data_IF_031997749194
#
_entry.id   IF_031997749194
#
_cell.length_a   1.000
_cell.length_b   1.000
_cell.length_c   1.000
_cell.angle_alpha   90.00
_cell.angle_beta   90.00
_cell.angle_gamma   90.00
#
_symmetry.space_group_name_H-M   'P 1'
#
loop_
_entity.id
_entity.type
_entity.pdbx_description
1 polymer ?
#
# COMPACT_ATOMS: atom_id res chain seq x y z
N UNK A 1 1.15 14.75 -9.17
CA UNK A 1 1.42 13.33 -9.21
C UNK A 1 0.56 13.28 -10.23
N UNK A 2 1.24 12.44 -11.80
CA UNK A 2 -0.04 12.76 -12.49
C UNK A 2 -1.06 11.67 -12.68
N UNK A 3 -1.19 12.77 -13.76
CA UNK A 3 -3.32 12.04 -13.70
C UNK A 3 -2.89 10.50 -14.92
N UNK A 4 -2.52 9.57 -14.02
CA UNK A 4 -2.25 8.54 -14.79
C UNK A 4 -3.45 7.28 -14.93
N UNK A 5 -4.33 7.46 -14.99
CA UNK A 5 -5.53 6.61 -14.75
C UNK A 5 -6.53 6.66 -15.85
N UNK A 6 -6.68 7.68 -16.81
CA UNK A 6 -7.26 7.18 -17.91
C UNK A 6 -6.44 5.98 -19.05
N UNK A 7 -6.52 5.19 -19.28
CA UNK A 7 -6.11 4.52 -20.26
C UNK A 7 -6.99 4.77 -21.58
N UNK A 8 -7.33 5.64 -22.54
CA UNK A 8 -8.16 5.74 -23.78
C UNK A 8 -8.24 4.94 -24.54
N UNK A 9 -9.11 4.11 -25.02
CA UNK A 9 -9.39 2.99 -26.12
C UNK A 9 -8.39 3.56 -27.16
N UNK A 10 -8.18 2.64 -27.97
CA UNK A 10 -8.34 2.90 -29.34
C UNK A 10 -8.63 2.66 -29.98
N UNK A 11 -9.30 3.66 -31.23
CA UNK A 11 -10.45 3.70 -32.32
C UNK A 11 -10.01 3.54 -33.47
N UNK A 12 -10.90 2.59 -34.18
CA UNK A 12 -10.43 2.11 -35.75
C UNK A 12 -11.19 2.17 -36.72
N UNK A 13 -11.29 2.88 -37.62
CA UNK A 13 -12.57 2.83 -38.59
C UNK A 13 -12.55 1.94 -39.20
N UNK A 14 -13.73 1.19 -39.47
CA UNK A 14 -14.10 -0.22 -40.23
C UNK A 14 -13.56 0.32 -42.11
N UNK A 15 -12.53 0.24 -42.34
CA UNK A 15 -12.60 0.48 -44.23
C UNK A 15 -13.42 0.48 -45.06
N UNK A 16 -14.82 -0.31 -44.58
CA UNK A 16 -15.45 -0.81 -45.67
C UNK A 16 -17.18 -0.68 -44.97
N UNK A 17 -16.98 -0.47 -43.89
CA UNK A 17 -18.59 0.22 -43.22
C UNK A 17 -18.01 1.68 -42.31
N UNK A 18 -18.40 2.70 -42.87
CA UNK A 18 -18.39 4.15 -42.26
C UNK A 18 -18.96 4.13 -41.32
N UNK A 19 -20.12 3.48 -40.48
CA UNK A 19 -20.68 3.74 -39.38
C UNK A 19 -20.63 2.44 -38.36
N UNK A 20 -18.94 2.19 -38.28
CA UNK A 20 -18.73 0.92 -37.74
C UNK A 20 -17.05 1.44 -37.42
N UNK A 21 -17.08 1.21 -36.01
CA UNK A 21 -15.31 1.42 -35.39
C UNK A 21 -14.99 0.32 -34.41
N UNK A 22 -13.91 -0.29 -34.41
CA UNK A 22 -13.37 -1.20 -34.11
C UNK A 22 -12.68 -0.37 -32.82
N UNK A 23 -12.73 -1.67 -31.52
CA UNK A 23 -12.22 -0.80 -30.05
C UNK A 23 -11.00 -1.64 -29.76
N UNK A 24 -9.87 -1.56 -29.47
CA UNK A 24 -8.78 -2.11 -28.72
C UNK A 24 -8.08 -1.32 -27.55
N UNK A 25 -7.76 -1.84 -26.80
CA UNK A 25 -7.26 -1.54 -25.60
C UNK A 25 -8.12 -1.50 -24.59
N UNK A 26 -8.72 -2.56 -24.46
CA UNK A 26 -10.25 -2.26 -23.12
C UNK A 26 -9.72 -3.41 -22.07
N UNK A 27 -10.16 -2.69 -20.78
CA UNK A 27 -9.79 -3.81 -19.86
C UNK A 27 -10.72 -4.56 -19.35
N UNK A 28 -10.39 -6.03 -19.25
CA UNK A 28 -10.81 -7.25 -19.16
C UNK A 28 -11.04 -7.41 -17.70
N UNK A 29 -12.03 -7.77 -17.24
CA UNK A 29 -12.07 -8.01 -15.61
C UNK A 29 -12.90 -9.38 -15.39
N UNK A 30 -13.32 -10.54 -14.46
CA UNK A 30 -14.33 -11.43 -14.39
C UNK A 30 -15.48 -10.93 -13.43
N UNK A 31 -16.35 -11.20 -13.89
CA UNK A 31 -18.04 -10.85 -13.43
C UNK A 31 -17.82 -11.83 -12.04
N UNK A 32 -17.90 -10.84 -11.07
CA UNK A 32 -18.34 -11.49 -9.43
C UNK A 32 -19.85 -11.94 -9.84
N UNK A 33 -19.79 -13.81 -9.59
CA UNK A 33 -21.01 -14.40 -9.59
C UNK A 33 -21.57 -14.19 -8.12
N UNK A 34 -22.09 -13.37 -7.74
CA UNK A 34 -23.06 -13.61 -6.21
C UNK A 34 -24.65 -13.67 -6.97
N UNK A 35 -24.78 -14.94 -6.55
CA UNK A 35 -26.25 -15.70 -7.08
C UNK A 35 -27.03 -15.17 -5.49
N UNK A 36 -28.18 -14.38 -6.08
CA UNK A 36 -28.77 -13.80 -5.16
C UNK A 36 -28.34 -12.28 -4.70
N UNK A 37 -28.32 -11.66 -5.45
CA UNK A 37 -28.65 -10.16 -5.53
C UNK A 37 -28.30 -9.62 -6.81
N UNK A 38 -29.63 -8.81 -7.30
CA UNK A 38 -30.06 -7.79 -8.17
C UNK A 38 -29.05 -6.53 -7.74
N UNK A 39 -27.67 -6.87 -7.27
CA UNK A 39 -26.89 -6.01 -6.50
C UNK A 39 -26.78 -5.10 -8.07
N UNK A 40 -26.67 -3.41 -8.40
CA UNK A 40 -26.11 -2.44 -9.21
C UNK A 40 -24.62 -2.69 -9.37
N UNK A 41 -24.21 -3.46 -10.16
CA UNK A 41 -22.95 -3.54 -11.07
C UNK A 41 -22.69 -1.44 -9.97
N UNK A 42 -22.29 -1.86 -9.28
CA UNK A 42 -21.03 -0.35 -8.95
C UNK A 42 -20.22 -0.23 -10.03
N UNK A 43 -20.57 1.12 -10.63
CA UNK A 43 -20.41 1.82 -12.00
C UNK A 43 -18.25 1.60 -11.41
N UNK A 44 -17.88 1.59 -12.52
CA UNK A 44 -16.20 1.94 -12.64
C UNK A 44 -16.21 2.90 -11.51
N UNK A 45 -15.12 3.78 -10.69
CA UNK A 45 -15.09 4.39 -9.75
C UNK A 45 -15.39 5.96 -10.49
N UNK A 46 -15.96 6.50 -10.05
CA UNK A 46 -16.29 8.23 -9.94
C UNK A 46 -14.68 8.62 -10.31
N UNK A 47 -14.68 8.95 -11.17
CA UNK A 47 -13.59 9.80 -11.83
C UNK A 47 -14.05 11.20 -12.36
N UNK A 48 -13.92 11.86 -11.11
CA UNK A 48 -14.63 13.72 -11.59
C UNK A 48 -13.82 14.45 -11.71
N UNK A 49 -13.00 14.46 -13.71
CA UNK A 49 -12.13 15.11 -13.78
C UNK A 49 -12.87 16.68 -14.31
N UNK A 50 -12.51 17.37 -14.09
CA UNK A 50 -13.37 19.06 -14.60
C UNK A 50 -13.03 19.25 -15.82
N UNK A 51 -13.27 18.70 -16.76
CA UNK A 51 -13.52 19.10 -18.54
C UNK A 51 -13.83 17.51 -19.25
N UNK A 52 -15.43 17.51 -19.82
CA UNK A 52 -15.50 16.24 -20.45
C UNK A 52 -16.81 15.47 -19.93
N UNK A 53 -17.65 14.97 -20.62
CA UNK A 53 -18.38 14.10 -20.29
C UNK A 53 -17.83 12.67 -20.78
N UNK A 54 -17.40 11.53 -20.12
CA UNK A 54 -16.48 10.44 -20.60
C UNK A 54 -17.92 9.15 -20.66
N UNK A 55 -17.89 8.43 -22.18
CA UNK A 55 -18.90 7.25 -22.17
C UNK A 55 -18.18 6.53 -21.86
N UNK A 56 -18.98 5.12 -21.17
CA UNK A 56 -18.40 4.13 -21.18
C UNK A 56 -18.89 2.94 -22.25
N UNK A 57 -17.73 2.37 -22.68
CA UNK A 57 -18.08 1.33 -23.62
C UNK A 57 -18.00 0.22 -22.81
N UNK A 58 -18.57 -0.90 -23.00
CA UNK A 58 -19.02 -2.18 -22.22
C UNK A 58 -19.41 -3.21 -22.98
N UNK A 59 -18.60 -4.57 -22.52
CA UNK A 59 -19.15 -5.69 -23.33
C UNK A 59 -18.61 -7.15 -22.33
N UNK A 60 -19.82 -7.43 -22.72
CA UNK A 60 -19.52 -9.36 -22.04
C UNK A 60 -19.51 -10.47 -22.48
N UNK A 61 -18.30 -10.65 -22.08
CA UNK A 61 -18.03 -12.02 -22.82
C UNK A 61 -18.91 -13.64 -21.96
N UNK A 62 -18.93 -14.92 -22.43
CA UNK A 62 -19.13 -16.23 -21.24
C UNK A 62 -18.21 -17.20 -22.39
N UNK A 63 -17.55 -17.86 -21.49
CA UNK A 63 -17.50 -19.14 -21.72
C UNK A 63 -17.93 -20.04 -20.83
N UNK A 64 -18.27 -21.38 -21.42
CA UNK A 64 -18.95 -22.10 -20.63
C UNK A 64 -18.00 -23.35 -20.58
N UNK A 65 -16.91 -24.42 -19.34
CA UNK A 65 -16.36 -25.19 -19.83
C UNK A 65 -16.66 -26.58 -19.73
N UNK A 66 -15.81 -27.16 -20.01
CA UNK A 66 -16.40 -29.14 -20.43
C UNK A 66 -16.95 -29.25 -19.21
N UNK A 67 -16.81 -29.09 -17.94
CA UNK A 67 -17.23 -28.92 -16.76
C UNK A 67 -18.61 -28.34 -16.41
N UNK A 68 -19.16 -27.76 -17.41
CA UNK A 68 -20.35 -26.87 -17.01
C UNK A 68 -20.17 -25.32 -15.92
N UNK A 69 -19.02 -25.31 -15.98
CA UNK A 69 -19.02 -23.82 -15.33
C UNK A 69 -18.81 -22.84 -15.97
N UNK A 70 -19.82 -21.61 -16.08
CA UNK A 70 -19.60 -20.31 -16.42
C UNK A 70 -18.70 -19.30 -16.06
N UNK A 71 -17.66 -19.14 -16.99
CA UNK A 71 -16.80 -17.62 -16.62
C UNK A 71 -17.46 -16.62 -17.44
N UNK A 72 -17.73 -15.63 -16.46
CA UNK A 72 -18.09 -14.35 -17.27
C UNK A 72 -17.09 -13.16 -17.44
N UNK A 73 -15.94 -12.73 -18.57
CA UNK A 73 -15.65 -11.47 -18.32
C UNK A 73 -16.27 -10.49 -19.17
N UNK A 74 -15.96 -9.50 -17.98
CA UNK A 74 -16.77 -8.00 -18.41
C UNK A 74 -15.30 -6.82 -19.49
N UNK A 75 -15.51 -6.37 -20.75
CA UNK A 75 -14.30 -5.59 -20.74
C UNK A 75 -15.30 -4.49 -21.08
N UNK A 76 -14.06 -3.38 -20.56
CA UNK A 76 -14.20 -1.78 -20.48
C UNK A 76 -13.66 -1.18 -20.83
N UNK A 77 -14.10 0.08 -21.92
CA UNK A 77 -13.36 1.43 -22.02
C UNK A 77 -13.96 2.49 -22.42
N UNK A 78 -12.95 3.40 -22.38
CA UNK A 78 -13.38 5.44 -22.01
C UNK A 78 -13.30 5.76 -23.28
N UNK A 79 -14.25 6.54 -23.30
CA UNK A 79 -14.38 7.55 -24.80
C UNK A 79 -14.12 8.75 -24.67
N UNK A 80 -13.18 9.10 -24.61
CA UNK A 80 -12.99 10.82 -24.63
C UNK A 80 -13.88 11.88 -25.71
N UNK A 81 -14.26 11.24 -26.54
CA UNK A 81 -15.22 11.96 -27.33
C UNK A 81 -16.54 11.04 -28.57
N UNK A 82 -17.85 11.07 -27.69
CA UNK A 82 -18.26 9.87 -28.20
C UNK A 82 -19.00 10.40 -29.61
N UNK A 83 -18.90 9.77 -30.51
CA UNK A 83 -19.57 10.31 -32.05
C UNK A 83 -20.87 9.17 -32.13
N UNK A 84 -21.52 9.44 -33.15
CA UNK A 84 -22.58 8.54 -33.43
C UNK A 84 -22.17 7.47 -34.38
N UNK A 85 -21.59 6.55 -33.33
CA UNK A 85 -21.27 5.24 -34.44
C UNK A 85 -21.03 4.12 -33.52
N UNK A 86 -21.42 3.05 -34.09
CA UNK A 86 -21.73 1.73 -33.65
C UNK A 86 -20.26 1.12 -33.23
N UNK A 87 -20.05 0.51 -31.77
CA UNK A 87 -18.62 0.00 -31.58
C UNK A 87 -18.00 -1.23 -31.19
N UNK A 88 -17.02 -1.61 -32.09
CA UNK A 88 -16.92 -3.43 -31.55
C UNK A 88 -15.95 -3.54 -30.92
N UNK A 89 -15.78 -4.46 -30.36
CA UNK A 89 -14.51 -5.12 -29.85
C UNK A 89 -13.62 -5.75 -30.67
N UNK A 90 -12.05 -5.26 -30.94
CA UNK A 90 -11.28 -6.29 -31.60
C UNK A 90 -10.78 -7.02 -30.63
N UNK A 91 -10.46 -7.25 -29.61
CA UNK A 91 -10.37 -8.51 -28.83
C UNK A 91 -11.35 -9.62 -28.80
N UNK A 92 -12.62 -9.39 -28.90
CA UNK A 92 -13.16 -10.48 -29.34
C UNK A 92 -13.58 -10.95 -30.55
N UNK A 93 -12.50 -9.90 -31.56
CA UNK A 93 -12.64 -10.79 -32.91
C UNK A 93 -11.69 -11.36 -33.05
N UNK A 94 -10.48 -11.26 -32.57
CA UNK A 94 -9.69 -12.43 -32.34
C UNK A 94 -9.61 -13.58 -31.52
N UNK A 95 -10.36 -13.60 -30.66
CA UNK A 95 -11.11 -14.63 -29.84
C UNK A 95 -12.20 -15.29 -30.65
N UNK A 96 -13.15 -15.01 -31.39
CA UNK A 96 -13.20 -16.01 -32.53
C UNK A 96 -12.77 -16.69 -33.35
N UNK A 97 -11.32 -15.86 -33.78
CA UNK A 97 -10.45 -17.20 -34.80
C UNK A 97 -9.74 -17.62 -34.06
N UNK A 98 -9.34 -17.56 -33.03
CA UNK A 98 -8.22 -18.19 -31.76
C UNK A 98 -9.01 -18.50 -30.59
N UNK A 99 -8.79 -19.54 -29.87
CA UNK A 99 -9.40 -19.99 -28.86
C UNK A 99 -7.92 -19.91 -27.75
N UNK A 100 -6.98 -20.40 -27.72
CA UNK A 100 -5.47 -20.61 -27.34
C UNK A 100 -4.33 -19.53 -28.18
N UNK A 101 -4.39 -18.51 -27.99
CA UNK A 101 -3.01 -17.99 -28.75
C UNK A 101 -3.24 -16.08 -28.60
N UNK A 102 -2.15 -15.82 -29.16
CA UNK A 102 -1.47 -14.49 -29.13
C UNK A 102 -1.29 -13.86 -30.28
N UNK A 103 -1.79 -12.69 -30.36
CA UNK A 103 -1.12 -11.75 -31.87
C UNK A 103 -0.87 -10.59 -31.42
N UNK A 104 0.17 -9.71 -32.47
CA UNK A 104 0.62 -8.27 -32.27
C UNK A 104 0.26 -8.02 -33.91
N UNK A 105 -0.49 -7.00 -34.04
CA UNK A 105 -0.80 -6.36 -35.09
C UNK A 105 -1.09 -4.79 -35.08
N UNK A 106 -0.33 -4.38 -35.91
CA UNK A 106 -0.09 -2.83 -36.47
C UNK A 106 -1.33 -2.15 -36.74
N UNK A 107 -1.43 -0.88 -36.22
CA UNK A 107 -3.04 0.33 -36.34
C UNK A 107 -2.11 1.84 -36.87
N UNK A 108 -1.41 1.90 -36.35
CA UNK A 108 -0.60 3.18 -36.32
C UNK A 108 1.20 2.60 -37.25
N UNK A 109 1.65 3.83 -38.05
CA UNK A 109 3.19 3.34 -37.88
C UNK A 109 4.31 2.61 -36.89
N UNK A 110 4.18 3.29 -35.75
CA UNK A 110 4.72 3.30 -34.26
C UNK A 110 4.47 2.59 -33.50
N UNK A 111 3.09 2.25 -33.75
CA UNK A 111 1.67 1.40 -32.82
C UNK A 111 1.78 0.02 -32.75
N UNK A 112 1.64 -0.43 -32.36
CA UNK A 112 1.29 -1.63 -32.30
C UNK A 112 0.14 -2.00 -31.34
N UNK A 113 -0.42 -3.36 -31.21
CA UNK A 113 -1.54 -3.42 -30.33
C UNK A 113 -1.75 -5.47 -30.18
N UNK A 114 -1.37 -5.79 -29.09
CA UNK A 114 -1.31 -7.14 -28.10
C UNK A 114 -2.50 -7.61 -28.14
N UNK A 115 -2.99 -8.30 -28.93
CA UNK A 115 -4.42 -9.41 -28.70
C UNK A 115 -4.10 -10.95 -27.91
N UNK A 116 -4.84 -11.42 -27.07
CA UNK A 116 -4.55 -12.84 -26.74
C UNK A 116 -5.48 -12.77 -26.34
N UNK A 117 -5.98 -14.72 -26.28
CA UNK A 117 -7.34 -15.39 -26.01
C UNK A 117 -6.95 -16.79 -25.41
N UNK A 118 -7.28 -16.88 -24.11
CA UNK A 118 -7.46 -17.79 -23.15
C UNK A 118 -8.59 -18.65 -23.34
N UNK A 119 -8.13 -19.90 -23.85
CA UNK A 119 -10.45 -20.60 -24.00
C UNK A 119 -11.29 -19.70 -24.40
N UNK A 120 -10.84 -19.12 -25.67
CA UNK A 120 -11.84 -18.41 -26.23
C UNK A 120 -11.99 -17.03 -25.77
N UNK A 121 -11.40 -16.76 -24.80
CA UNK A 121 -11.50 -15.29 -23.82
C UNK A 121 -10.43 -14.60 -24.04
N UNK A 122 -11.14 -13.35 -24.32
CA UNK A 122 -9.82 -11.90 -24.07
C UNK A 122 -8.93 -12.34 -23.05
N UNK A 123 -7.41 -12.48 -22.66
CA UNK A 123 -6.81 -12.13 -21.81
C UNK A 123 -7.20 -11.12 -20.83
N UNK A 124 -6.64 -11.54 -19.69
CA UNK A 124 -6.89 -10.13 -18.49
C UNK A 124 -5.84 -9.13 -18.82
N UNK A 125 -4.33 -9.25 -19.42
CA UNK A 125 -3.27 -8.25 -19.27
C UNK A 125 -3.41 -8.66 -20.90
N UNK A 126 -4.20 -8.53 -21.71
CA UNK A 126 -3.98 -8.54 -23.32
C UNK A 126 -4.70 -7.21 -23.44
N UNK A 127 -5.23 -7.44 -24.66
CA UNK A 127 -5.81 -5.45 -25.56
C UNK A 127 -5.08 -4.48 -24.81
N UNK A 128 -3.88 -4.39 -25.20
CA UNK A 128 -3.19 -3.49 -24.84
C UNK A 128 -2.36 -2.73 -26.38
N UNK A 129 -2.40 -1.63 -26.40
CA UNK A 129 -1.77 -0.89 -27.32
C UNK A 129 -0.25 -0.36 -26.38
N UNK A 130 0.89 0.07 -27.60
CA UNK A 130 1.86 0.37 -26.98
C UNK A 130 3.12 0.34 -27.98
N UNK A 131 4.59 0.97 -27.75
CA UNK A 131 5.58 0.94 -28.30
C UNK A 131 6.12 -0.51 -29.14
N UNK A 132 6.88 -1.29 -29.88
CA UNK A 132 7.24 -2.34 -29.58
C UNK A 132 7.93 -2.53 -28.67
N UNK A 133 8.76 -2.19 -27.81
CA UNK A 133 9.18 -2.12 -26.87
C UNK A 133 8.32 -2.95 -25.34
N UNK A 134 7.34 -2.21 -25.21
CA UNK A 134 6.78 -1.88 -24.01
C UNK A 134 5.56 -3.15 -24.51
N UNK A 135 5.49 -3.57 -26.27
CA UNK A 135 4.55 -4.87 -26.48
C UNK A 135 5.41 -6.44 -26.16
N UNK A 136 6.75 -6.23 -26.04
CA UNK A 136 7.81 -7.10 -25.51
C UNK A 136 7.72 -7.61 -24.40
N UNK A 137 7.68 -6.60 -23.50
CA UNK A 137 7.48 -6.65 -21.85
C UNK A 137 6.05 -7.01 -21.60
N UNK A 138 4.85 -6.88 -22.38
CA UNK A 138 3.68 -6.80 -22.16
C UNK A 138 3.87 -8.80 -22.46
N UNK A 139 4.04 -9.02 -23.56
CA UNK A 139 3.80 -10.68 -24.01
C UNK A 139 5.03 -11.61 -23.05
N UNK A 140 6.12 -11.23 -22.53
CA UNK A 140 6.65 -11.66 -21.69
C UNK A 140 5.92 -11.96 -20.48
N UNK A 141 5.23 -10.77 -19.69
CA UNK A 141 4.06 -10.69 -18.71
C UNK A 141 2.86 -12.22 -19.13
N UNK A 142 2.75 -12.37 -20.46
CA UNK A 142 1.37 -13.09 -20.28
C UNK A 142 2.00 -14.29 -20.59
N UNK A 143 2.97 -14.81 -21.14
CA UNK A 143 3.40 -15.97 -21.06
C UNK A 143 4.21 -16.73 -19.85
N UNK A 144 4.38 -15.86 -18.55
CA UNK A 144 4.71 -16.12 -17.01
C UNK A 144 3.57 -16.34 -16.71
N UNK A 145 2.72 -15.73 -16.82
CA UNK A 145 1.41 -15.57 -16.18
C UNK A 145 -0.01 -16.53 -16.08
N UNK A 146 0.05 -17.12 -17.59
CA UNK A 146 -0.60 -18.22 -17.83
C UNK A 146 0.14 -19.21 -18.29
N UNK A 147 -0.47 -20.51 -17.63
CA UNK A 147 0.24 -22.27 -18.36
C UNK A 147 -0.07 -22.14 -19.41
N UNK A 148 1.19 -23.02 -19.87
CA UNK A 148 1.04 -23.22 -21.45
C UNK A 148 -0.07 -24.44 -21.87
N UNK A 149 -0.73 -23.96 -22.93
CA UNK A 149 -1.69 -25.02 -23.15
C UNK A 149 -1.18 -26.30 -24.10
N UNK A 150 -2.26 -27.23 -23.71
CA UNK A 150 -1.52 -28.55 -24.15
C UNK A 150 -1.22 -28.71 -25.98
N UNK A 151 -1.77 -28.13 -26.47
CA UNK A 151 -1.85 -27.73 -27.81
C UNK A 151 -0.52 -26.58 -28.43
N UNK A 152 -0.09 -25.84 -27.28
CA UNK A 152 1.04 -24.41 -27.31
C UNK A 152 0.49 -23.64 -27.59
N UNK A 153 0.65 -22.25 -27.56
CA UNK A 153 -0.10 -21.45 -27.87
C UNK A 153 0.03 -21.21 -29.50
N UNK A 154 -1.00 -20.70 -29.82
CA UNK A 154 -1.19 -20.25 -31.47
C UNK A 154 -0.21 -19.13 -31.57
N UNK A 155 0.37 -18.30 -32.11
CA UNK A 155 1.01 -17.13 -32.69
C UNK A 155 0.73 -16.96 -34.08
N UNK A 156 -0.70 -16.01 -33.88
CA UNK A 156 -1.25 -15.33 -35.20
C UNK A 156 -0.12 -14.52 -36.24
N UNK A 157 0.71 -13.90 -35.00
CA UNK A 157 1.22 -12.60 -35.60
C UNK A 157 2.36 -12.40 -34.53
N UNK A 158 3.90 -12.37 -35.26
CA UNK A 158 4.83 -12.26 -34.36
C UNK A 158 5.34 -10.87 -34.24
N UNK A 159 6.07 -10.21 -33.43
CA UNK A 159 6.27 -9.06 -32.93
C UNK A 159 7.42 -8.83 -34.19
N UNK A 160 8.37 -9.36 -34.97
CA UNK A 160 9.27 -9.24 -35.81
C UNK A 160 8.18 -8.89 -37.15
N UNK A 161 7.41 -9.45 -37.03
CA UNK A 161 6.25 -9.72 -38.79
C UNK A 161 4.58 -9.06 -38.40
N UNK A 162 4.54 -8.39 -37.34
CA UNK A 162 3.43 -7.87 -36.99
C UNK A 162 2.55 -7.84 -38.55
N UNK A 163 1.37 -8.37 -38.39
CA UNK A 163 0.37 -8.05 -39.37
C UNK A 163 -0.50 -7.15 -39.06
N UNK A 164 -1.07 -6.51 -40.27
CA UNK A 164 -2.41 -5.60 -40.15
C UNK A 164 -3.34 -5.43 -39.04
N UNK A 165 -3.73 -5.17 -38.64
CA UNK A 165 -5.19 -5.41 -37.60
C UNK A 165 -6.59 -5.25 -38.45
N UNK A 166 -6.67 -4.92 -39.55
CA UNK A 166 -7.71 -5.49 -40.59
C UNK A 166 -7.88 -7.05 -40.94
N UNK A 167 -6.77 -7.66 -40.94
CA UNK A 167 -6.46 -9.39 -41.27
C UNK A 167 -7.61 -9.77 -40.47
N UNK A 168 -8.06 -9.40 -38.75
CA UNK A 168 -8.73 -9.90 -38.04
C UNK A 168 -10.50 -9.91 -38.58
N UNK A 169 -10.42 -8.62 -39.26
CA UNK A 169 -12.08 -8.19 -39.64
C UNK A 169 -12.42 -8.83 -40.98
N UNK A 170 -11.19 -9.03 -41.46
CA UNK A 170 -11.71 -9.71 -42.72
C UNK A 170 -12.21 -10.99 -42.61
N UNK A 171 -11.93 -11.93 -41.71
CA UNK A 171 -11.70 -13.17 -41.69
C UNK A 171 -13.24 -13.97 -40.23
N UNK A 172 -13.74 -12.50 -40.13
CA UNK A 172 -15.14 -12.36 -38.87
C UNK A 172 -16.21 -12.74 -39.95
N UNK A 173 -16.83 -13.58 -39.24
CA UNK A 173 -18.20 -14.20 -40.25
C UNK A 173 -19.37 -12.79 -39.64
N UNK A 174 -20.60 -12.74 -40.00
CA UNK A 174 -21.37 -11.97 -39.79
C UNK A 174 -21.91 -12.36 -38.17
N UNK A 175 -21.69 -13.24 -37.91
CA UNK A 175 -22.48 -13.77 -36.73
C UNK A 175 -21.30 -13.49 -35.06
N UNK A 176 -19.71 -13.34 -35.87
CA UNK A 176 -18.71 -13.41 -34.91
C UNK A 176 -19.04 -11.70 -34.68
N UNK A 177 -19.29 -10.59 -35.93
CA UNK A 177 -18.87 -9.32 -35.59
C UNK A 177 -20.81 -8.81 -34.67
N UNK A 178 -21.67 -9.38 -34.72
CA UNK A 178 -22.36 -9.35 -33.84
C UNK A 178 -21.75 -9.14 -32.37
N UNK A 179 -21.30 -10.53 -32.46
CA UNK A 179 -20.78 -11.21 -30.93
C UNK A 179 -19.50 -10.05 -30.36
N UNK A 180 -18.96 -8.97 -30.89
CA UNK A 180 -18.19 -8.25 -30.52
C UNK A 180 -18.70 -7.04 -30.47
N UNK A 181 -20.36 -6.53 -30.29
CA UNK A 181 -21.27 -5.68 -30.39
C UNK A 181 -20.78 -4.70 -28.58
N UNK A 182 -20.51 -3.82 -28.75
CA UNK A 182 -19.80 -2.89 -27.26
C UNK A 182 -21.41 -1.88 -27.42
N UNK A 183 -21.79 -2.19 -26.09
CA UNK A 183 -22.88 -1.46 -25.48
C UNK A 183 -22.12 0.34 -24.89
N UNK A 184 -22.79 1.10 -25.35
CA UNK A 184 -22.39 2.76 -25.15
C UNK A 184 -23.43 3.06 -24.08
N UNK A 185 -23.13 2.97 -22.42
CA UNK A 185 -23.71 3.42 -21.88
C UNK A 185 -23.76 5.31 -21.38
N UNK A 186 -24.75 5.74 -22.30
CA UNK A 186 -24.90 7.19 -22.06
C UNK A 186 -25.23 7.36 -20.77
N UNK A 187 -24.89 7.94 -19.61
CA UNK A 187 -26.05 8.28 -18.60
C UNK A 187 -26.71 9.82 -18.57
N UNK A 188 -27.44 9.20 -19.48
CA UNK A 188 -28.64 10.21 -19.99
C UNK A 188 -29.92 10.44 -19.02
N UNK A 189 -30.02 10.85 -18.00
CA UNK A 189 -31.64 10.52 -17.13
C UNK A 189 -32.05 11.74 -18.07
N UNK A 190 -33.05 11.41 -18.96
CA UNK A 190 -34.07 11.55 -19.18
C UNK A 190 -35.73 11.31 -18.53
N UNK A 191 -35.67 12.27 -17.48
CA UNK A 191 -36.69 12.27 -16.86
C UNK A 191 -37.12 13.42 -17.53
N UNK A 192 -38.61 12.95 -18.30
CA UNK A 192 -39.79 13.90 -18.54
C UNK A 192 -41.75 13.08 -18.65
N UNK A 193 -42.46 13.65 -17.85
CA UNK A 193 -43.32 12.95 -17.35
C UNK A 193 -44.96 12.70 -18.60
N UNK A 194 -45.22 11.96 -18.95
CA UNK A 194 -46.91 11.74 -19.29
C UNK A 194 -47.93 11.42 -18.54
N UNK A 195 -46.98 10.19 -17.75
CA UNK A 195 -48.28 8.97 -16.97
C UNK A 195 -48.90 9.44 -15.95
N UNK A 196 -49.09 10.99 -15.49
CA UNK A 196 -49.38 11.49 -14.55
C UNK A 196 -50.66 11.68 -13.82
N UNK A 197 -51.28 11.65 -15.33
CA UNK A 197 -53.21 12.20 -15.33
C UNK A 197 -54.10 11.07 -15.03
N UNK A 198 -53.97 9.97 -15.53
CA UNK A 198 -54.81 8.86 -15.27
C UNK A 198 -54.95 7.76 -14.58
N UNK A 199 -54.05 7.66 -13.39
CA UNK A 199 -54.07 6.53 -12.80
C UNK A 199 -54.60 6.96 -11.46
N UNK A 200 -55.07 7.96 -10.88
CA UNK A 200 -55.37 8.02 -9.80
C UNK A 200 -57.14 7.90 -9.43
N UNK A 201 -57.15 7.94 -10.72
CA UNK A 201 -59.33 7.18 -10.08
C UNK A 201 -59.59 5.98 -10.34
N UNK A 202 -59.00 5.30 -10.56
CA UNK A 202 -59.07 3.14 -10.81
C UNK A 202 -58.38 2.78 -9.81
N UNK A 203 -56.99 3.53 -9.16
CA UNK A 203 -56.53 2.94 -7.75
C UNK A 203 -57.14 2.81 -6.69
N UNK A 204 -58.38 3.71 -6.64
CA UNK A 204 -58.78 3.39 -4.92
C UNK A 204 -59.65 2.38 -4.66
N UNK A 205 -60.50 1.57 -5.58
CA UNK A 205 -61.28 0.92 -5.85
C UNK A 205 -60.93 -0.18 -5.61
N UNK A 206 -59.86 -1.06 -6.07
CA UNK A 206 -59.17 -2.35 -6.12
C UNK A 206 -58.29 -2.57 -4.86
N UNK A 207 -57.92 -1.22 -4.31
CA UNK A 207 -57.35 -1.24 -3.01
C UNK A 207 -58.03 -1.76 -2.07
N UNK A 208 -59.49 -1.43 -2.40
CA UNK A 208 -59.65 -1.85 -1.09
C UNK A 208 -60.42 -3.15 -0.75
N UNK A 209 -59.91 -3.96 -1.63
CA UNK A 209 -61.53 -5.04 -2.05
C UNK A 209 -60.11 -6.54 -1.61
N UNK A 210 -58.58 -6.08 -1.71
CA UNK A 210 -57.50 -7.09 -2.06
C UNK A 210 -56.90 -7.11 -0.97
N UNK A 211 -56.99 -7.10 0.09
CA UNK A 211 -56.21 -7.68 1.18
C UNK A 211 -55.74 -8.91 1.52
N UNK A 212 -54.89 -9.34 1.25
CA UNK A 212 -54.34 -10.81 1.54
C UNK A 212 -53.65 -11.26 3.10
N UNK A 213 -53.89 -11.85 3.94
CA UNK A 213 -53.65 -12.24 5.15
C UNK A 213 -52.22 -12.73 5.16
N UNK A 214 -51.09 -12.08 6.15
CA UNK A 214 -49.58 -12.08 6.32
C UNK A 214 -48.95 -13.69 6.67
N UNK A 215 -48.08 -13.54 5.00
CA UNK A 215 -47.43 -14.46 5.31
C UNK A 215 -46.20 -14.53 5.95
N UNK A 216 -45.68 -15.13 7.16
CA UNK A 216 -44.81 -15.06 8.48
C UNK A 216 -43.60 -15.02 7.38
N UNK A 217 -43.07 -13.66 7.46
CA UNK A 217 -41.57 -13.19 7.02
C UNK A 217 -40.35 -14.00 7.74
N UNK A 218 -39.47 -13.88 8.18
CA UNK A 218 -38.11 -14.18 8.35
C UNK A 218 -38.28 -13.41 9.88
N UNK A 219 -38.15 -13.78 10.60
CA UNK A 219 -38.20 -13.34 12.34
C UNK A 219 -37.20 -12.26 12.38
N UNK A 220 -37.39 -11.45 13.24
CA UNK A 220 -36.44 -10.08 13.60
C UNK A 220 -35.06 -10.69 14.17
N UNK A 221 -34.68 -11.95 14.58
CA UNK A 221 -33.59 -12.21 15.20
C UNK A 221 -32.76 -12.38 13.92
N UNK A 222 -32.99 -13.24 12.24
CA UNK A 222 -32.82 -13.38 11.56
C UNK A 222 -32.30 -12.07 10.74
N UNK A 223 -33.69 -11.08 10.56
CA UNK A 223 -33.28 -9.66 10.22
C UNK A 223 -32.06 -9.08 10.59
N UNK A 224 -32.10 -9.29 12.09
CA UNK A 224 -30.71 -8.36 13.02
C UNK A 224 -29.59 -9.18 12.66
N UNK A 225 -29.59 -10.74 12.56
CA UNK A 225 -28.08 -10.75 12.40
C UNK A 225 -27.88 -10.96 10.97
N UNK A 226 -28.53 -10.90 9.86
CA UNK A 226 -28.37 -10.23 8.28
C UNK A 226 -27.92 -8.91 8.74
N UNK A 227 -28.56 -8.13 9.30
CA UNK A 227 -28.05 -6.86 9.33
C UNK A 227 -26.66 -6.35 10.08
N UNK A 228 -26.12 -7.41 11.17
CA UNK A 228 -24.83 -7.49 11.91
C UNK A 228 -23.64 -8.20 10.82
N UNK A 229 -24.25 -8.91 10.03
CA UNK A 229 -23.29 -8.99 8.68
C UNK A 229 -22.79 -8.63 7.66
N UNK A 230 -24.10 -7.65 7.50
CA UNK A 230 -23.98 -6.40 6.41
C UNK A 230 -23.33 -5.10 7.19
N UNK A 231 -23.12 -5.09 8.66
CA UNK A 231 -22.41 -3.40 9.16
C UNK A 231 -21.17 -3.94 9.72
N UNK A 232 -21.26 -5.34 9.33
CA UNK A 232 -19.21 -5.97 9.93
C UNK A 232 -19.05 -5.36 8.76
N UNK A 233 -17.96 -4.16 8.81
CA UNK A 233 -16.91 -3.74 8.11
C UNK A 233 -16.09 -4.92 7.84
N UNK A 234 -15.40 -5.00 6.96
CA UNK A 234 -13.91 -5.65 6.21
C UNK A 234 -13.50 -5.06 7.28
N UNK A 235 -12.64 -5.98 8.44
CA UNK A 235 -12.04 -6.07 9.10
C UNK A 235 -10.58 -5.30 8.64
N UNK A 236 -10.36 -3.96 8.82
CA UNK A 236 -8.97 -3.72 7.85
C UNK A 236 -7.90 -4.31 8.80
N UNK A 237 -6.78 -4.39 8.48
CA UNK A 237 -6.11 -5.17 9.30
C UNK A 237 -5.21 -4.44 10.29
N UNK A 238 -5.46 -4.17 11.30
CA UNK A 238 -4.77 -3.04 12.68
C UNK A 238 -3.53 -3.19 12.04
N UNK A 239 -3.17 -1.85 11.58
CA UNK A 239 -1.64 -1.01 11.45
C UNK A 239 -1.20 -1.85 12.78
N UNK A 240 -0.07 -1.72 12.66
CA UNK A 240 0.90 -1.89 14.13
C UNK A 240 1.65 -0.66 14.12
N UNK A 241 1.33 -0.07 15.68
CA UNK A 241 1.27 1.26 15.94
C UNK A 241 2.46 1.64 15.48
N UNK A 242 3.21 3.06 14.75
CA UNK A 242 4.58 3.62 14.44
C UNK A 242 5.07 3.76 15.93
N UNK A 243 6.54 2.76 16.39
CA UNK A 243 7.10 2.55 17.70
C UNK A 243 8.02 4.11 17.48
N UNK A 244 7.88 5.37 16.67
CA UNK A 244 8.82 6.22 17.00
C UNK A 244 7.23 7.43 17.44
N UNK A 245 6.41 6.94 17.45
CA UNK A 245 5.24 7.83 18.01
C UNK A 245 4.96 8.15 19.29
N UNK A 246 5.98 7.10 19.88
CA UNK A 246 6.04 7.26 21.31
C UNK A 246 7.19 7.21 22.12
N UNK A 247 8.17 7.48 21.14
CA UNK A 247 9.64 7.66 21.14
C UNK A 247 9.89 9.43 21.09
N UNK A 248 10.97 9.57 22.69
CA UNK A 248 11.14 11.17 22.02
C UNK A 248 12.02 11.69 21.15
N UNK A 249 11.80 13.10 20.60
CA UNK A 249 12.43 13.33 19.21
C UNK A 249 13.81 13.61 20.32
N UNK A 250 14.75 13.62 19.07
CA UNK A 250 16.27 13.58 19.56
C UNK A 250 16.87 14.75 20.12
N UNK A 251 16.84 15.73 19.33
CA UNK A 251 16.65 17.03 20.51
C UNK A 251 16.55 17.21 21.64
N UNK A 252 14.99 16.43 21.90
CA UNK A 252 14.80 16.82 23.46
C UNK A 252 14.84 16.12 24.21
N UNK A 253 15.75 14.69 24.05
CA UNK A 253 16.26 13.75 24.52
C UNK A 253 17.27 14.62 25.22
N UNK A 254 18.43 14.96 23.92
CA UNK A 254 19.68 15.54 24.11
C UNK A 254 19.43 16.14 25.10
N UNK A 255 18.69 17.41 24.86
CA UNK A 255 18.83 18.46 26.11
C UNK A 255 18.56 17.76 27.29
N UNK A 256 17.26 16.91 27.58
CA UNK A 256 17.11 16.29 28.88
C UNK A 256 18.39 15.58 29.66
N UNK A 257 19.05 15.32 28.57
CA UNK A 257 20.29 14.29 28.97
C UNK A 257 21.60 14.92 29.66
N UNK A 258 21.29 16.62 28.70
CA UNK A 258 22.50 17.23 28.99
C UNK A 258 22.09 18.01 30.38
N UNK A 259 20.99 18.34 30.71
CA UNK A 259 20.45 19.13 31.99
C UNK A 259 20.43 18.19 33.24
N UNK A 260 20.32 17.25 33.15
CA UNK A 260 20.79 16.18 33.78
C UNK A 260 22.12 16.17 34.09
N UNK A 261 22.90 15.89 33.03
CA UNK A 261 24.42 15.87 33.12
C UNK A 261 25.23 17.31 33.77
N UNK A 262 24.73 18.22 33.35
CA UNK A 262 25.22 19.48 33.99
C UNK A 262 25.69 19.72 35.31
N UNK A 263 24.66 19.30 36.42
CA UNK A 263 25.01 19.34 37.75
C UNK A 263 26.07 17.90 38.40
N UNK A 264 26.67 17.11 37.54
CA UNK A 264 27.30 15.85 38.00
C UNK A 264 28.57 16.07 38.38
N UNK A 265 28.98 16.05 39.48
CA UNK A 265 30.63 16.00 39.93
C UNK A 265 31.64 14.67 39.46
N UNK A 266 32.47 14.79 38.88
CA UNK A 266 33.55 13.82 38.68
C UNK A 266 33.94 12.96 39.01
N UNK A 267 34.06 13.63 40.83
CA UNK A 267 34.41 13.45 42.17
C UNK A 267 33.37 13.51 42.91
N UNK A 268 33.12 12.18 43.73
CA UNK A 268 31.57 12.40 44.80
C UNK A 268 31.99 11.80 45.86
N UNK A 269 32.10 12.00 47.38
CA UNK A 269 32.25 11.40 48.59
C UNK A 269 33.39 10.40 48.67
N UNK A 270 34.41 10.64 48.06
CA UNK A 270 35.42 9.47 47.59
C UNK A 270 35.34 8.58 46.40
N UNK A 271 34.73 8.89 45.46
CA UNK A 271 34.36 8.02 44.28
C UNK A 271 34.03 8.80 43.39
N UNK A 272 34.60 8.23 42.08
CA UNK A 272 34.85 8.49 40.81
C UNK A 272 33.84 8.07 39.42
N UNK A 273 33.38 9.28 39.05
CA UNK A 273 32.86 8.70 37.95
C UNK A 273 33.27 8.10 36.50
N UNK A 274 32.95 7.06 36.23
CA UNK A 274 33.10 6.52 35.23
C UNK A 274 32.58 6.31 33.95
N UNK A 275 31.12 5.85 34.15
CA UNK A 275 30.26 6.13 32.75
C UNK A 275 29.33 6.79 32.87
N UNK A 276 28.11 7.22 31.92
CA UNK A 276 26.56 7.02 31.97
C UNK A 276 25.88 6.45 31.17
N UNK A 277 24.49 6.27 31.43
CA UNK A 277 23.80 6.28 30.24
C UNK A 277 22.68 7.10 30.13
N UNK A 278 22.15 7.47 29.23
CA UNK A 278 20.73 8.39 28.79
C UNK A 278 20.08 7.40 27.70
N UNK A 279 18.52 7.00 28.76
CA UNK A 279 17.79 6.14 27.76
C UNK A 279 16.74 7.39 27.83
N UNK A 280 15.64 6.84 27.14
CA UNK A 280 14.32 7.39 27.55
C UNK A 280 13.93 8.01 28.70
N UNK A 281 13.88 6.56 29.26
CA UNK A 281 13.18 6.40 30.62
C UNK A 281 14.21 7.06 31.75
N UNK A 282 15.56 7.23 31.33
CA UNK A 282 16.23 7.59 32.51
C UNK A 282 17.72 7.74 32.07
N UNK A 283 18.60 8.72 33.00
CA UNK A 283 19.79 9.15 33.06
C UNK A 283 20.25 8.34 34.29
N UNK A 284 21.30 7.47 34.03
CA UNK A 284 21.85 7.17 34.94
C UNK A 284 23.59 7.18 35.51
N UNK A 285 24.01 7.71 36.01
CA UNK A 285 25.64 7.87 36.26
C UNK A 285 26.44 6.73 37.36
N UNK A 286 27.42 5.92 36.65
CA UNK A 286 27.85 5.26 37.51
C UNK A 286 29.17 5.82 38.08
N UNK A 287 29.54 5.70 39.05
CA UNK A 287 30.89 5.78 40.10
C UNK A 287 31.21 4.64 40.52
N UNK A 288 32.52 4.77 40.59
CA UNK A 288 33.54 4.04 40.97
C UNK A 288 34.51 4.59 42.27
N UNK A 289 34.14 3.26 43.40
CA UNK A 289 35.18 3.42 44.53
C UNK A 289 36.57 3.69 44.50
N UNK A 290 36.79 4.90 45.03
CA UNK A 290 38.46 5.42 45.22
C UNK A 290 38.95 4.71 47.10
N UNK A 291 40.32 4.64 46.80
CA UNK A 291 40.75 4.21 47.92
C UNK A 291 40.73 5.75 49.31
N UNK A 292 39.92 4.83 50.07
CA UNK A 292 39.44 5.51 51.43
C UNK A 292 37.64 6.21 50.96
N UNK A 293 37.28 5.96 49.96
CA UNK A 293 35.90 6.10 49.82
C UNK A 293 35.35 4.64 50.69
N UNK A 294 33.82 5.30 51.08
CA UNK A 294 33.00 4.90 51.82
C UNK A 294 31.47 4.47 51.18
N UNK A 295 30.77 3.33 50.88
CA UNK A 295 29.39 3.12 50.82
C UNK A 295 28.51 4.46 51.54
N UNK A 296 28.71 4.70 52.64
CA UNK A 296 27.44 5.14 53.53
C UNK A 296 27.92 6.86 53.54
N UNK A 297 29.38 6.84 52.76
CA UNK A 297 29.72 8.49 52.71
C UNK A 297 29.26 8.73 51.46
N UNK A 298 29.17 7.82 50.64
CA UNK A 298 28.53 8.43 49.03
C UNK A 298 27.20 8.03 48.99
N UNK A 299 26.41 7.51 49.96
CA UNK A 299 24.67 7.34 50.03
C UNK A 299 24.52 9.10 50.42
N UNK A 300 25.18 9.31 51.35
CA UNK A 300 25.35 11.01 52.25
C UNK A 300 25.49 11.86 51.26
N UNK A 301 26.19 11.61 50.34
CA UNK A 301 26.72 12.96 49.23
C UNK A 301 25.63 12.62 48.22
N UNK A 302 25.32 11.18 47.40
CA UNK A 302 24.44 11.01 46.49
C UNK A 302 23.12 11.97 46.96
N UNK A 303 22.55 11.18 48.35
CA UNK A 303 21.24 12.24 48.68
C UNK A 303 21.33 14.12 48.61
N UNK A 304 22.59 14.18 49.09
CA UNK A 304 22.95 15.95 48.90
C UNK A 304 22.94 16.34 47.81
N UNK A 305 23.67 16.19 46.76
CA UNK A 305 24.08 16.29 45.60
C UNK A 305 22.78 16.04 44.30
N UNK A 306 22.12 14.71 44.08
CA UNK A 306 21.14 14.51 43.27
C UNK A 306 19.68 13.64 44.09
N UNK A 307 19.53 14.11 45.64
CA UNK A 307 18.55 14.01 46.01
C UNK A 307 17.62 12.40 46.11
N UNK A 308 19.05 11.31 45.77
CA UNK A 308 18.28 10.45 45.28
C UNK A 308 19.53 9.27 46.13
N UNK A 309 18.95 8.07 46.32
CA UNK A 309 19.31 6.85 46.89
C UNK A 309 20.34 6.16 45.56
N UNK A 310 21.53 6.43 45.70
CA UNK A 310 22.12 5.25 44.65
C UNK A 310 22.26 4.00 44.96
N UNK A 311 22.00 2.90 43.98
CA UNK A 311 21.98 1.67 43.55
C UNK A 311 23.63 1.17 43.70
N UNK A 312 23.53 -0.05 44.52
CA UNK A 312 25.32 -0.60 44.89
C UNK A 312 24.96 -1.55 44.34
N UNK A 313 26.42 -2.23 43.48
CA UNK A 313 26.67 -3.41 42.84
C UNK A 313 27.59 -4.33 43.99
N UNK A 314 26.35 -5.13 44.67
CA UNK A 314 27.07 -5.87 46.27
C UNK A 314 27.65 -7.19 45.71
N UNK A 315 27.76 -7.50 44.40
CA UNK A 315 28.51 -8.51 44.01
C UNK A 315 30.25 -8.50 43.79
N UNK A 316 30.43 -7.40 43.65
CA UNK A 316 31.88 -6.69 43.53
C UNK A 316 31.93 -5.85 44.86
N UNK A 317 31.27 -6.58 45.93
CA UNK A 317 31.84 -5.68 46.93
C UNK A 317 31.60 -4.04 47.28
N UNK A 318 30.60 -3.92 46.83
CA UNK A 318 30.08 -2.75 46.42
C UNK A 318 31.21 -1.55 45.94
N UNK A 319 31.80 -1.72 44.86
CA UNK A 319 32.73 -0.79 44.18
C UNK A 319 32.45 -0.28 42.90
N UNK A 320 30.88 -0.56 42.66
CA UNK A 320 30.31 0.38 41.77
C UNK A 320 28.97 1.07 42.25
N UNK A 321 28.67 1.66 41.86
CA UNK A 321 26.99 2.63 42.35
C UNK A 321 26.94 3.18 41.32
N UNK A 322 25.51 3.02 41.05
CA UNK A 322 24.42 3.73 40.39
C UNK A 322 24.14 4.42 40.61
N UNK A 323 23.86 5.46 40.07
CA UNK A 323 22.76 6.77 40.42
C UNK A 323 21.77 7.00 39.35
N UNK A 324 20.44 6.33 39.33
CA UNK A 324 19.57 6.37 38.49
C UNK A 324 18.70 7.75 38.61
N UNK A 325 18.77 8.48 37.57
CA UNK A 325 17.74 9.77 37.54
C UNK A 325 16.51 9.91 36.70
N UNK A 326 15.01 9.40 37.02
CA UNK A 326 13.90 9.78 35.89
C UNK A 326 14.67 10.94 34.74
N UNK A 327 13.74 10.79 33.80
CA UNK A 327 13.60 11.43 32.50
C UNK A 327 12.39 12.08 32.98
N UNK A 328 12.12 13.46 32.33
CA UNK A 328 10.67 13.93 32.75
C UNK A 328 9.91 13.25 31.51
N UNK A 329 8.86 13.09 31.33
CA UNK A 329 7.96 13.08 29.95
C UNK A 329 8.24 14.00 28.77
N UNK A 330 8.51 13.22 27.61
CA UNK A 330 9.49 13.78 26.47
C UNK A 330 8.22 14.11 25.57
N UNK A 331 8.11 15.02 25.03
CA UNK A 331 6.95 15.31 23.58
C UNK A 331 8.05 14.12 22.83
N UNK A 332 6.97 13.63 21.96
CA UNK A 332 6.93 12.40 21.02
C UNK A 332 6.10 12.66 19.59
N UNK A 333 6.35 12.40 18.33
CA UNK A 333 5.60 13.02 17.27
C UNK A 333 5.50 11.57 16.29
N UNK A 334 4.25 11.30 15.77
CA UNK A 334 4.00 10.55 14.26
C UNK A 334 3.82 11.45 13.06
N UNK A 335 5.12 11.29 13.00
CA UNK A 335 5.15 12.22 11.81
C UNK A 335 5.20 10.44 10.52
N UNK A 336 5.39 11.36 8.73
CA UNK A 336 5.13 10.80 7.88
C UNK A 336 6.78 10.26 7.66
N UNK A 337 6.92 9.02 7.53
CA UNK A 337 8.31 8.50 7.40
C UNK A 337 8.95 8.78 5.94
N UNK A 338 9.84 9.06 5.03
CA UNK A 338 10.25 8.71 4.13
C UNK A 338 10.71 7.08 3.44
N UNK A 339 10.82 7.19 2.54
CA UNK A 339 11.20 5.86 1.73
C UNK A 339 12.53 5.14 2.28
N UNK A 340 12.93 3.72 2.09
CA UNK A 340 13.90 3.04 3.05
C UNK A 340 15.28 3.78 1.68
N UNK A 341 14.99 3.78 0.77
CA UNK A 341 16.16 4.77 0.11
C UNK A 341 16.77 5.60 0.50
N UNK A 342 15.79 6.57 0.37
CA UNK A 342 15.58 8.10 0.92
C UNK A 342 16.32 8.42 2.34
N UNK A 343 15.43 7.48 3.14
CA UNK A 343 15.75 7.70 4.55
C UNK A 343 17.54 7.23 4.73
N UNK A 344 17.73 5.90 4.26
CA UNK A 344 18.91 5.24 4.79
C UNK A 344 19.84 6.71 4.32
N UNK A 345 20.40 7.33 3.02
CA UNK A 345 21.12 8.02 2.18
C UNK A 345 20.93 8.85 3.10
N UNK A 346 20.10 9.66 3.79
CA UNK A 346 20.27 10.84 4.32
C UNK A 346 20.65 10.86 5.78
N UNK A 347 20.45 9.43 6.32
CA UNK A 347 21.00 8.93 7.55
C UNK A 347 22.62 8.78 7.84
N UNK A 348 22.93 8.33 6.40
CA UNK A 348 24.33 7.79 6.28
C UNK A 348 25.39 9.01 5.51
N UNK A 349 24.41 9.79 4.95
CA UNK A 349 25.11 11.62 4.74
C UNK A 349 25.49 12.12 5.77
N UNK A 350 24.69 11.96 6.51
CA UNK A 350 25.24 12.91 7.68
C UNK A 350 26.44 12.55 8.58
N UNK A 351 26.27 11.03 8.89
CA UNK A 351 27.62 10.49 9.42
C UNK A 351 28.34 10.65 8.81
N UNK A 352 29.14 10.47 6.99
CA UNK A 352 29.96 10.38 6.43
C UNK A 352 30.46 12.06 6.36
N UNK A 353 29.65 13.06 6.23
CA UNK A 353 29.88 14.65 6.07
C UNK A 353 30.77 14.37 7.75
N UNK A 354 31.01 13.90 8.62
CA UNK A 354 31.50 13.81 9.80
C UNK A 354 32.49 12.92 10.32
N UNK A 355 32.66 12.23 9.21
CA UNK A 355 33.76 11.14 9.06
C UNK A 355 33.69 9.87 10.11
N UNK A 356 32.59 10.02 10.02
CA UNK A 356 32.09 8.91 11.09
C UNK A 356 31.00 7.32 10.10
N UNK A 357 31.49 6.35 10.06
CA UNK A 357 30.68 5.61 9.90
C UNK A 357 29.92 4.80 10.94
N UNK A 358 28.38 4.63 10.54
CA UNK A 358 27.63 3.71 11.93
C UNK A 358 27.75 2.25 11.06
N UNK A 359 27.48 1.80 12.16
CA UNK A 359 26.95 0.38 12.29
C UNK A 359 25.59 0.47 11.78
N UNK A 360 25.22 -0.06 10.49
CA UNK A 360 23.24 -0.13 10.67
C UNK A 360 23.21 -1.43 10.37
N UNK A 361 21.92 -2.00 10.39
CA UNK A 361 21.42 -3.67 10.88
C UNK A 361 20.07 -3.12 10.01
N UNK A 362 19.18 -3.94 8.89
CA UNK A 362 18.06 -4.29 9.65
C UNK A 362 17.18 -5.16 10.62
N UNK A 363 16.09 -4.37 10.81
CA UNK A 363 15.91 -5.26 11.78
C UNK A 363 14.55 -6.40 11.35
N UNK A 364 14.56 -7.86 11.41
CA UNK A 364 13.82 -8.75 10.54
C UNK A 364 12.27 -8.66 11.42
N UNK A 365 12.05 -8.18 10.28
CA UNK A 365 9.88 -8.11 10.68
C UNK A 365 9.77 -9.56 11.17
N UNK A 366 9.36 -9.60 12.92
CA UNK A 366 9.10 -10.78 13.26
C UNK A 366 7.92 -11.45 12.52
N UNK A 367 7.89 -12.70 12.13
CA UNK A 367 6.65 -13.72 11.75
C UNK A 367 5.36 -13.54 11.85
N UNK A 368 4.66 -13.22 11.93
CA UNK A 368 2.94 -13.08 12.50
C UNK A 368 2.78 -14.32 13.08
N UNK A 369 2.77 -14.46 14.31
CA UNK A 369 2.31 -15.47 15.58
C UNK A 369 0.96 -16.27 15.06
N UNK A 370 1.36 -17.55 14.98
CA UNK A 370 0.37 -18.60 14.42
C UNK A 370 -0.55 -18.52 15.59
N UNK A 371 -1.74 -17.60 15.47
CA UNK A 371 -2.75 -17.51 16.76
C UNK A 371 -3.39 -16.42 17.16
N UNK A 372 -4.64 -15.69 16.38
CA UNK A 372 -5.88 -15.66 17.02
C UNK A 372 -7.01 -15.80 15.93
N UNK A 373 -8.12 -16.64 16.48
CA UNK A 373 -9.41 -16.76 15.95
C UNK A 373 -10.12 -15.70 15.01
N UNK A 374 -9.61 -16.05 13.72
CA UNK A 374 -10.39 -15.09 12.40
C UNK A 374 -10.27 -13.85 12.32
N UNK A 375 -8.95 -13.05 13.31
CA UNK A 375 -8.77 -11.86 12.92
C UNK A 375 -7.74 -11.48 12.41
N UNK A 376 -7.84 -10.64 11.41
CA UNK A 376 -6.23 -10.56 10.59
C UNK A 376 -5.21 -10.09 11.08
N UNK A 377 -4.44 -10.74 10.88
CA UNK A 377 -3.07 -10.43 11.55
C UNK A 377 -2.50 -9.13 11.21
N UNK A 378 -1.96 -8.38 12.05
CA UNK A 378 -1.55 -6.93 12.01
C UNK A 378 -0.57 -6.54 11.10
N UNK A 379 -1.14 -5.30 10.07
CA UNK A 379 -0.07 -5.19 9.26
C UNK A 379 1.54 -4.30 9.38
N UNK A 380 2.49 -4.34 9.35
CA UNK A 380 3.58 -3.87 9.43
C UNK A 380 3.73 -2.93 8.24
N UNK A 381 3.60 -1.59 8.23
CA UNK A 381 3.88 -0.51 6.87
C UNK A 381 5.36 0.36 6.85
N UNK A 382 5.77 0.10 7.52
CA UNK A 382 7.37 0.40 7.85
C UNK A 382 8.37 -0.82 8.39
N UNK A 383 9.70 -0.33 7.84
CA UNK A 383 10.53 -0.54 7.71
C UNK A 383 11.59 -0.14 9.15
N UNK A 384 12.30 -1.14 9.75
CA UNK A 384 13.47 -0.49 11.05
C UNK A 384 14.65 -0.85 10.57
N UNK A 385 15.71 0.04 10.74
CA UNK A 385 16.87 -0.02 10.67
C UNK A 385 17.80 0.60 12.01
N UNK A 386 18.36 -0.25 13.25
CA UNK A 386 19.13 0.00 14.17
C UNK A 386 20.70 0.41 13.57
N UNK A 387 20.75 1.44 14.43
CA UNK A 387 21.86 2.30 13.78
C UNK A 387 23.26 2.31 15.35
N UNK A 388 24.05 1.71 15.49
CA UNK A 388 25.22 2.39 16.84
C UNK A 388 26.67 2.92 16.13
N UNK A 389 26.77 4.01 16.52
CA UNK A 389 27.74 5.23 16.36
C UNK A 389 28.98 4.92 17.70
N UNK A 390 29.90 5.04 17.54
CA UNK A 390 30.70 4.97 18.56
C UNK A 390 32.16 6.56 18.23
N UNK A 391 31.70 7.79 19.10
CA UNK A 391 32.39 9.03 18.47
C UNK A 391 33.53 9.44 19.40
N UNK A 392 33.99 9.93 19.61
CA UNK A 392 34.49 11.13 20.66
C UNK A 392 33.73 12.15 20.55
N UNK A 393 33.00 12.79 19.64
CA UNK A 393 32.11 13.78 19.47
C UNK A 393 31.28 13.65 20.89
N UNK A 394 30.60 14.55 21.22
CA UNK A 394 29.58 14.85 21.94
C UNK A 394 28.10 14.85 21.70
N UNK A 395 27.48 14.18 21.90
CA UNK A 395 25.95 13.71 20.98
C UNK A 395 25.38 15.43 20.57
N UNK A 396 25.58 15.95 21.64
CA UNK A 396 24.86 17.47 21.40
C UNK A 396 25.36 18.20 20.06
N UNK A 397 26.44 17.88 19.87
CA UNK A 397 26.94 18.12 18.53
C UNK A 397 26.53 17.68 17.62
N UNK A 398 27.25 15.82 17.74
CA UNK A 398 26.59 14.98 16.56
C UNK A 398 25.72 15.43 15.98
N UNK A 399 24.14 15.21 16.53
CA UNK A 399 23.21 15.75 16.28
C UNK A 399 22.21 17.20 16.28
N UNK A 400 23.28 18.04 16.31
CA UNK A 400 22.91 19.55 16.45
C UNK A 400 22.45 20.15 15.21
N UNK A 401 21.68 20.02 14.51
CA UNK A 401 20.55 20.35 13.20
C UNK A 401 20.24 19.10 12.40
N UNK A 402 20.83 18.10 13.05
CA UNK A 402 19.81 16.63 12.57
C UNK A 402 18.83 16.67 12.04
N UNK A 403 18.37 16.49 11.15
CA UNK A 403 16.95 16.16 10.39
C UNK A 403 16.30 14.70 11.27
N UNK A 404 15.32 14.87 12.67
CA UNK A 404 15.22 13.77 13.23
C UNK A 404 13.65 13.12 12.71
N UNK A 405 13.25 13.34 11.31
CA UNK A 405 12.04 12.36 10.95
C UNK A 405 12.34 10.64 11.06
N UNK A 406 11.42 10.07 11.54
CA UNK A 406 11.73 8.77 11.72
C UNK A 406 13.33 8.59 12.34
N UNK A 407 13.58 9.61 12.66
CA UNK A 407 15.26 8.36 13.76
C UNK A 407 14.88 8.99 15.30
N UNK A 408 15.08 8.00 16.10
CA UNK A 408 15.02 7.56 17.29
C UNK A 408 16.57 7.51 18.00
N UNK A 409 17.08 7.93 19.30
CA UNK A 409 17.91 7.26 20.06
C UNK A 409 17.45 6.29 21.18
N UNK A 410 17.76 5.17 21.48
CA UNK A 410 17.57 4.50 22.41
C UNK A 410 18.27 4.73 23.19
N UNK A 411 19.68 4.67 22.78
CA UNK A 411 20.55 4.57 23.92
C UNK A 411 21.86 5.76 23.80
N UNK A 412 22.52 6.13 24.87
CA UNK A 412 23.91 7.13 24.86
C UNK A 412 24.59 6.83 26.19
N UNK A 413 25.45 5.94 25.94
CA UNK A 413 26.43 5.44 26.70
C UNK A 413 27.42 6.26 26.99
N UNK A 414 27.88 7.00 27.76
CA UNK A 414 29.65 8.06 27.81
C UNK A 414 30.55 7.06 28.66
N UNK A 415 31.47 7.18 28.29
CA UNK A 415 32.82 6.76 29.81
C UNK A 415 33.68 7.75 29.87
N UNK A 416 33.84 7.71 30.79
CA UNK A 416 35.52 9.23 30.99
C UNK A 416 36.34 8.39 31.23
N UNK A 417 37.42 8.72 30.38
CA UNK A 417 38.93 7.89 30.51
C UNK A 417 39.58 9.27 30.39
N UNK A 418 40.43 9.27 31.77
CA UNK A 418 41.46 10.32 32.08
C UNK A 418 41.39 11.73 31.76
N UNK A 419 39.72 12.45 31.82
CA UNK A 419 39.37 13.28 31.59
C UNK A 419 38.55 13.84 30.16
N UNK A 420 39.13 12.73 29.34
CA UNK A 420 38.52 12.52 28.22
C UNK A 420 36.86 11.75 28.31
N UNK A 421 35.74 12.36 27.14
CA UNK A 421 34.90 11.47 26.94
C UNK A 421 34.77 10.61 25.57
N UNK A 422 34.38 9.52 25.43
CA UNK A 422 33.57 8.61 24.31
C UNK A 422 32.09 8.54 24.97
N UNK A 423 31.82 8.47 23.53
CA UNK A 423 30.51 8.67 23.16
C UNK A 423 30.08 7.39 22.32
N UNK A 424 29.54 6.18 22.94
CA UNK A 424 28.71 5.56 22.02
C UNK A 424 26.97 5.71 21.79
N UNK A 425 26.31 5.68 20.88
CA UNK A 425 24.80 6.24 20.66
C UNK A 425 24.86 5.08 19.54
N UNK A 426 23.16 4.42 20.27
CA UNK A 426 22.45 3.49 19.62
C UNK A 426 21.20 4.00 19.24
N UNK A 427 20.83 3.58 17.86
CA UNK A 427 19.51 4.40 17.80
C UNK A 427 18.63 3.21 16.58
N UNK A 428 16.87 4.26 16.03
CA UNK A 428 16.90 3.33 15.47
C UNK A 428 16.21 4.27 14.11
N UNK A 429 15.95 3.87 12.82
CA UNK A 429 15.25 4.46 11.56
C UNK A 429 14.87 3.87 11.38
N UNK A 430 13.62 4.76 11.08
CA UNK A 430 12.28 3.88 10.60
C UNK A 430 11.86 4.95 8.75
N UNK A 431 11.56 3.79 8.41
CA UNK A 431 11.60 4.09 6.89
C UNK A 431 9.97 3.60 6.39
N UNK A 432 9.17 3.89 5.05
CA UNK A 432 7.98 3.30 4.77
C UNK A 432 8.50 2.25 4.19
N UNK A 433 7.14 1.53 3.84
CA UNK A 433 7.17 0.36 3.26
C UNK A 433 6.94 0.42 1.89
#
# INVERSE_FOLDING_TARGET
MADEDINPVVILADPQVSNRMWVGGMRWAPEKTDRRKRSSLKSPERHRTAKGRLTCLKVTSGCRNAKGKTSRLTGTGILTMPERHRYFSLALGFCSLVRNGYGIFRYDNEKLLFLASVDGQPAVMADQSGSPEDISKKINLFLVMNEEPTEKWQVISSLENPHNWQTIIEKLSPADIRHCKLTVDTRQRFILPVALLSAVACAGVIFWLTQPEPDTGPTAEEIAARARLQFSKPTIPPELPHPWATQPLISDLLKACADLRKPSPVALGGWKLTEGFCTPESFTLVYERQPGGTVQGFLTRSKEVFGIIPEFNLKDGARLASVPRPLPALPHRDEAVPAPSEQLMRVLTWFQERQITPSVNETAIPEPLPGNDGEPAPVQNWREYQFSVSTPLNPDELFRVFQDTGVRISSIHFKLNGGTFSYTTEGHVYASK
#
